data_IF_752498820515
#
_entry.id   IF_752498820515
#
_cell.length_a   1.000
_cell.length_b   1.000
_cell.length_c   1.000
_cell.angle_alpha   90.00
_cell.angle_beta   90.00
_cell.angle_gamma   90.00
#
_symmetry.space_group_name_H-M   'P 1'
#
loop_
_entity.id
_entity.type
_entity.pdbx_description
1 polymer ?
#
# COMPACT_ATOMS: atom_id res chain seq x y z
N UNK A 1 8.33 -2.77 -23.15
CA UNK A 1 9.63 -3.58 -24.09
C UNK A 1 10.16 -2.76 -24.94
N UNK A 2 9.12 -1.70 -25.92
CA UNK A 2 9.77 -1.63 -26.98
C UNK A 2 10.90 -0.75 -27.03
N UNK A 3 10.69 -0.14 -25.75
CA UNK A 3 11.95 1.38 -25.69
C UNK A 3 13.15 0.66 -25.55
N UNK A 4 13.40 -0.67 -25.66
CA UNK A 4 14.66 -1.63 -25.58
C UNK A 4 15.19 -1.27 -27.09
N UNK A 5 14.01 -1.31 -28.34
CA UNK A 5 14.18 -1.40 -29.56
C UNK A 5 15.67 -0.64 -29.84
N UNK A 6 15.32 1.33 -29.80
CA UNK A 6 16.27 1.83 -30.01
C UNK A 6 17.71 1.50 -29.48
N UNK A 7 17.80 1.01 -28.24
CA UNK A 7 19.25 0.86 -27.49
C UNK A 7 19.65 -0.34 -28.21
N UNK A 8 19.01 -1.65 -29.18
CA UNK A 8 19.23 -2.64 -29.91
C UNK A 8 19.93 -2.14 -30.83
N UNK A 9 19.46 -1.35 -31.16
CA UNK A 9 19.72 -0.83 -32.81
C UNK A 9 21.05 0.02 -32.72
N UNK A 10 21.22 0.77 -31.82
CA UNK A 10 22.24 1.45 -31.48
C UNK A 10 23.66 0.68 -31.35
N UNK A 11 23.16 -0.10 -30.40
CA UNK A 11 24.37 -0.98 -30.04
C UNK A 11 25.02 -2.13 -31.12
N UNK A 12 23.61 -2.33 -32.04
CA UNK A 12 23.68 -3.38 -33.00
C UNK A 12 24.51 -2.51 -34.41
N UNK A 13 24.28 -1.62 -34.22
CA UNK A 13 25.10 -0.37 -35.18
C UNK A 13 26.19 -0.41 -35.03
N UNK A 14 26.60 -0.07 -33.73
CA UNK A 14 27.64 0.59 -33.04
C UNK A 14 28.90 -0.33 -32.98
N UNK A 15 28.50 -1.81 -32.56
CA UNK A 15 29.26 -2.84 -31.76
C UNK A 15 29.01 -3.86 -32.80
N UNK A 16 28.03 -4.31 -33.51
CA UNK A 16 27.77 -5.39 -34.51
C UNK A 16 26.57 -6.11 -33.62
N UNK A 17 25.31 -6.63 -34.42
CA UNK A 17 23.95 -7.60 -33.70
C UNK A 17 24.55 -8.56 -32.50
N UNK A 18 25.08 -9.37 -32.92
CA UNK A 18 25.56 -10.33 -32.08
C UNK A 18 25.94 -9.85 -30.84
N UNK A 19 26.81 -8.56 -30.67
CA UNK A 19 27.42 -8.11 -29.05
C UNK A 19 25.51 -7.48 -28.33
N UNK A 20 25.25 -7.09 -29.49
CA UNK A 20 24.10 -6.40 -28.72
C UNK A 20 23.05 -7.48 -28.45
N UNK A 21 22.41 -8.71 -29.05
CA UNK A 21 21.87 -9.91 -28.70
C UNK A 21 22.82 -10.13 -27.44
N UNK A 22 23.56 -10.62 -26.85
CA UNK A 22 24.15 -11.09 -25.93
C UNK A 22 24.08 -10.06 -24.49
N UNK A 23 24.44 -8.18 -24.92
CA UNK A 23 24.18 -7.68 -23.87
C UNK A 23 22.55 -7.30 -23.96
N UNK A 24 21.50 -7.57 -24.44
CA UNK A 24 20.61 -7.98 -24.46
C UNK A 24 20.01 -8.99 -23.22
N UNK A 25 20.43 -9.98 -23.92
CA UNK A 25 20.14 -11.36 -22.46
C UNK A 25 20.66 -10.78 -21.70
N UNK A 26 21.61 -10.73 -21.31
CA UNK A 26 22.42 -10.29 -20.06
C UNK A 26 21.73 -9.21 -19.55
N UNK A 27 21.53 -8.19 -19.58
CA UNK A 27 20.51 -7.35 -19.23
C UNK A 27 19.24 -8.07 -18.74
N UNK A 28 18.45 -8.67 -19.23
CA UNK A 28 17.26 -9.51 -19.02
C UNK A 28 17.75 -10.48 -17.87
N UNK A 29 18.56 -11.29 -17.77
CA UNK A 29 19.38 -12.09 -17.04
C UNK A 29 19.31 -11.08 -15.19
N UNK A 30 19.52 -10.00 -15.81
CA UNK A 30 19.97 -8.90 -14.45
C UNK A 30 18.45 -7.80 -14.50
N UNK A 31 17.30 -9.26 -14.44
CA UNK A 31 16.32 -8.19 -14.28
C UNK A 31 15.62 -7.12 -14.86
N UNK A 32 16.10 -6.21 -15.77
CA UNK A 32 15.86 -5.17 -16.50
C UNK A 32 14.57 -5.07 -16.79
N UNK A 33 13.62 -6.24 -16.90
CA UNK A 33 12.25 -5.90 -17.22
C UNK A 33 11.57 -5.90 -16.19
N UNK A 34 12.05 -6.32 -14.74
CA UNK A 34 11.41 -6.59 -13.66
C UNK A 34 12.02 -4.37 -13.26
N UNK A 35 12.81 -4.59 -12.89
CA UNK A 35 13.20 -2.76 -12.94
C UNK A 35 12.14 -1.77 -13.94
N UNK A 36 12.32 -2.16 -15.20
CA UNK A 36 11.32 -1.35 -15.61
C UNK A 36 10.27 -1.20 -15.51
N UNK A 37 9.42 -2.31 -15.48
CA UNK A 37 7.86 -2.65 -15.16
C UNK A 37 7.74 -1.73 -13.78
N UNK A 38 8.13 -1.94 -12.72
CA UNK A 38 8.20 -0.90 -11.66
C UNK A 38 8.50 0.14 -11.63
N UNK A 39 9.93 0.97 -12.52
CA UNK A 39 10.01 2.11 -12.65
C UNK A 39 8.50 2.70 -13.08
N UNK A 40 8.06 2.01 -14.79
CA UNK A 40 6.68 2.51 -15.31
C UNK A 40 5.69 2.69 -14.09
N UNK A 41 5.66 1.83 -13.22
CA UNK A 41 4.54 1.87 -11.93
C UNK A 41 4.90 3.26 -11.46
N UNK A 42 6.02 3.82 -10.78
CA UNK A 42 6.01 4.69 -10.07
C UNK A 42 5.89 5.73 -11.05
N UNK A 43 6.32 6.00 -11.79
CA UNK A 43 5.85 7.15 -12.91
C UNK A 43 4.05 7.31 -13.31
N UNK A 44 4.01 5.77 -13.48
CA UNK A 44 2.14 6.33 -13.82
C UNK A 44 1.75 6.66 -12.08
N UNK A 45 2.10 6.03 -11.15
CA UNK A 45 1.06 6.47 -9.80
C UNK A 45 1.22 8.54 -9.89
N UNK A 46 2.58 8.57 -10.14
CA UNK A 46 2.70 10.16 -9.40
C UNK A 46 2.42 11.35 -10.53
N UNK A 47 2.49 10.49 -11.62
CA UNK A 47 1.95 11.45 -12.83
C UNK A 47 0.22 11.46 -12.73
N UNK A 48 -0.03 10.63 -12.65
CA UNK A 48 -1.87 10.31 -12.24
C UNK A 48 -2.21 11.09 -11.15
N UNK A 49 -1.11 11.02 -9.70
CA UNK A 49 -1.62 11.83 -8.70
C UNK A 49 -1.46 13.00 -9.14
N UNK A 50 -0.67 13.37 -9.49
CA UNK A 50 -0.42 15.25 -10.08
C UNK A 50 -1.50 15.44 -10.77
N UNK A 51 -1.79 15.04 -11.63
CA UNK A 51 -3.01 15.09 -12.59
C UNK A 51 -4.33 15.54 -12.40
N UNK A 52 -4.47 14.73 -11.19
CA UNK A 52 -5.74 14.25 -10.61
C UNK A 52 -5.64 15.68 -9.35
N UNK A 53 -5.31 15.79 -8.73
CA UNK A 53 -4.87 16.27 -7.08
C UNK A 53 -3.90 17.32 -7.05
N UNK A 54 -3.16 17.86 -7.97
CA UNK A 54 -1.91 18.76 -8.07
C UNK A 54 -0.97 17.74 -6.65
N UNK A 55 -0.05 18.86 -6.44
CA UNK A 55 0.97 18.80 -5.30
C UNK A 55 2.05 17.79 -5.52
N UNK A 56 3.00 18.40 -6.65
CA UNK A 56 4.09 17.61 -7.03
C UNK A 56 5.11 17.98 -5.79
N UNK A 57 5.72 16.86 -5.22
CA UNK A 57 6.93 16.67 -4.09
C UNK A 57 8.18 16.39 -4.35
N UNK A 58 9.00 17.76 -4.25
CA UNK A 58 11.04 17.64 -4.75
C UNK A 58 10.94 15.86 -3.26
N UNK A 59 11.83 14.80 -3.69
CA UNK A 59 11.90 14.41 -2.94
C UNK A 59 14.07 14.15 -3.13
N UNK A 60 14.68 14.67 -2.57
CA UNK A 60 16.27 15.04 -2.37
C UNK A 60 16.38 13.43 -3.07
N UNK A 61 17.50 13.49 -3.99
CA UNK A 61 18.52 12.40 -4.64
C UNK A 61 19.31 12.47 -3.81
N UNK A 62 19.97 11.44 -2.63
CA UNK A 62 20.93 11.48 -2.18
C UNK A 62 22.18 12.20 -2.98
N UNK A 63 23.53 12.54 -2.98
CA UNK A 63 24.71 12.55 -3.39
C UNK A 63 25.26 11.63 -2.73
N UNK A 64 25.93 10.26 -3.47
CA UNK A 64 26.91 9.56 -2.48
C UNK A 64 26.77 8.15 -3.03
N UNK A 65 27.34 7.50 -2.16
CA UNK A 65 27.40 5.94 -2.99
C UNK A 65 25.89 5.04 -2.95
N UNK A 66 25.41 4.82 -4.18
CA UNK A 66 23.73 4.89 -4.51
C UNK A 66 24.00 3.78 -4.04
N UNK A 67 24.68 2.57 -3.54
CA UNK A 67 24.43 1.04 -3.06
C UNK A 67 24.36 1.34 -1.48
N UNK A 68 23.43 1.40 -1.06
CA UNK A 68 22.80 1.21 0.62
C UNK A 68 21.85 0.76 0.45
N UNK A 69 21.43 -0.25 1.37
CA UNK A 69 20.21 -0.84 2.26
C UNK A 69 19.39 0.05 2.58
N UNK A 70 18.07 0.17 1.83
CA UNK A 70 17.05 0.67 2.20
C UNK A 70 15.80 -0.59 3.65
N UNK A 71 15.77 0.37 4.55
CA UNK A 71 14.86 -0.96 5.28
C UNK A 71 14.14 -0.81 4.83
N UNK A 72 13.11 -2.41 5.67
CA UNK A 72 11.95 -2.77 4.75
C UNK A 72 10.81 -1.75 5.27
N UNK A 73 11.12 -0.70 6.65
CA UNK A 73 9.79 0.45 6.74
C UNK A 73 9.61 0.89 5.42
N UNK A 74 11.06 1.92 5.23
CA UNK A 74 11.03 2.51 4.43
C UNK A 74 10.54 2.18 2.70
N UNK A 75 11.04 0.92 2.57
CA UNK A 75 10.68 0.72 1.08
C UNK A 75 8.57 0.77 1.15
N UNK A 76 8.61 0.02 2.48
CA UNK A 76 6.65 0.01 2.88
C UNK A 76 6.26 1.67 2.52
N UNK A 77 6.74 2.59 3.31
CA UNK A 77 6.46 4.02 2.93
C UNK A 77 6.27 4.66 1.81
N UNK A 78 7.01 4.08 0.98
CA UNK A 78 7.91 4.44 -0.59
C UNK A 78 6.88 4.41 -1.53
N UNK A 79 6.67 2.56 -1.15
CA UNK A 79 5.70 2.12 -2.92
C UNK A 79 4.53 1.78 -1.61
N UNK A 80 3.96 1.41 -0.74
CA UNK A 80 2.67 0.97 0.01
C UNK A 80 1.67 1.14 -1.33
N UNK A 81 1.57 2.80 -1.67
CA UNK A 81 0.55 3.41 -2.47
C UNK A 81 0.77 3.17 -3.97
N UNK A 82 1.65 3.50 -4.41
CA UNK A 82 2.26 3.49 -5.60
C UNK A 82 2.11 1.72 -6.29
N UNK A 83 2.58 0.75 -5.77
CA UNK A 83 2.58 -0.72 -5.92
C UNK A 83 1.71 -1.45 -5.05
N UNK A 84 2.11 -1.55 -3.60
CA UNK A 84 2.25 -3.05 -3.08
C UNK A 84 0.30 -2.98 -2.77
N UNK A 85 -0.56 -1.72 -2.79
CA UNK A 85 -2.20 -2.04 -2.28
C UNK A 85 -2.39 -2.80 -3.95
N UNK A 86 -1.99 -1.75 -5.06
CA UNK A 86 -2.46 -2.07 -6.68
C UNK A 86 -1.86 -3.71 -7.06
N UNK A 87 -0.55 -4.22 -6.66
CA UNK A 87 -0.82 -5.73 -6.56
C UNK A 87 -1.29 -6.43 -6.31
N UNK A 88 -1.47 -6.09 -5.21
CA UNK A 88 -2.17 -7.12 -4.13
C UNK A 88 -3.96 -6.87 -4.75
N UNK A 89 -4.39 -5.59 -4.81
CA UNK A 89 -5.77 -5.49 -6.12
C UNK A 89 -6.13 -7.02 -6.82
N UNK A 90 -4.88 -6.49 -7.73
CA UNK A 90 -4.17 -7.34 -8.99
C UNK A 90 -4.43 -9.00 -8.73
N UNK A 91 -3.72 -8.78 -7.82
CA UNK A 91 -2.91 -10.54 -7.10
C UNK A 91 -4.92 -11.15 -6.67
N UNK A 92 -5.51 -10.54 -5.84
CA UNK A 92 -7.49 -10.52 -5.68
C UNK A 92 -7.82 -11.44 -6.73
N UNK A 93 -7.79 -10.30 -7.90
CA UNK A 93 -8.64 -10.63 -9.00
C UNK A 93 -7.85 -11.62 -9.71
N UNK A 94 -6.82 -11.81 -10.07
CA UNK A 94 -6.47 -12.68 -10.39
C UNK A 94 -6.45 -14.58 -9.30
N UNK A 95 -6.42 -14.45 -8.34
CA UNK A 95 -7.32 -15.31 -7.77
C UNK A 95 -8.35 -15.77 -7.78
N UNK A 96 -9.24 -15.01 -8.11
CA UNK A 96 -10.73 -14.61 -8.49
C UNK A 96 -11.17 -15.55 -10.00
N UNK A 97 -9.90 -14.89 -10.63
CA UNK A 97 -9.90 -14.98 -11.91
C UNK A 97 -10.17 -16.71 -12.38
N UNK A 98 -8.63 -17.44 -11.58
CA UNK A 98 -8.32 -18.73 -11.02
C UNK A 98 -9.65 -19.50 -10.88
N UNK A 99 -10.46 -18.69 -9.76
CA UNK A 99 -11.05 -19.77 -9.09
C UNK A 99 -12.41 -19.57 -10.22
N UNK A 100 -13.23 -18.94 -10.18
CA UNK A 100 -14.36 -18.45 -10.67
C UNK A 100 -14.49 -18.70 -12.91
N UNK A 101 -12.88 -18.19 -13.54
CA UNK A 101 -12.86 -17.99 -14.57
C UNK A 101 -13.25 -19.77 -15.70
N UNK A 102 -14.22 -19.57 -15.99
CA UNK A 102 -14.58 -21.46 -16.60
C UNK A 102 -14.95 -20.81 -18.15
N UNK A 103 -15.31 -19.65 -18.61
CA UNK A 103 -15.58 -19.80 -20.01
C UNK A 103 -14.04 -19.87 -21.02
N UNK A 104 -12.59 -18.98 -20.77
CA UNK A 104 -11.89 -18.94 -21.39
C UNK A 104 -10.24 -19.82 -20.98
N UNK A 105 -10.45 -20.31 -20.28
CA UNK A 105 -9.21 -21.55 -19.75
C UNK A 105 -8.57 -22.21 -20.72
N UNK A 106 -8.98 -22.13 -22.06
CA UNK A 106 -8.53 -23.35 -22.78
C UNK A 106 -7.94 -22.31 -24.14
N UNK A 107 -8.18 -21.20 -24.09
CA UNK A 107 -7.38 -20.06 -24.95
C UNK A 107 -6.13 -19.54 -24.86
N UNK A 108 -5.34 -19.12 -25.83
CA UNK A 108 -4.17 -18.74 -25.75
C UNK A 108 -3.66 -17.66 -24.90
N UNK A 109 -4.93 -16.78 -24.99
CA UNK A 109 -5.47 -15.79 -24.36
C UNK A 109 -5.44 -15.35 -23.09
N UNK A 110 -5.70 -16.84 -22.43
CA UNK A 110 -5.66 -16.55 -21.21
C UNK A 110 -4.49 -16.73 -20.63
N UNK A 111 -3.33 -17.61 -20.88
CA UNK A 111 -2.23 -17.53 -20.60
C UNK A 111 -1.56 -16.40 -20.64
N UNK A 112 -1.40 -15.88 -22.48
CA UNK A 112 -0.86 -14.24 -21.97
C UNK A 112 -1.19 -13.30 -20.77
N UNK A 113 -2.52 -13.23 -20.88
CA UNK A 113 -3.34 -12.24 -19.88
C UNK A 113 -2.61 -12.80 -18.72
N UNK A 114 -3.10 -14.01 -18.25
CA UNK A 114 -2.93 -14.41 -16.82
C UNK A 114 -0.93 -14.27 -16.51
N UNK A 115 -0.21 -14.57 -17.09
CA UNK A 115 1.27 -14.78 -16.94
C UNK A 115 1.53 -13.01 -16.95
N UNK A 116 1.21 -12.84 -18.06
CA UNK A 116 1.44 -11.18 -17.60
C UNK A 116 1.02 -10.10 -16.45
N UNK A 117 -0.06 -10.15 -16.04
CA UNK A 117 -0.51 -10.11 -14.70
C UNK A 117 0.10 -10.73 -13.29
N UNK A 118 0.30 -11.68 -13.09
CA UNK A 118 1.67 -12.25 -12.62
C UNK A 118 2.49 -11.50 -12.68
N UNK A 119 3.47 -11.68 -13.66
CA UNK A 119 4.74 -11.07 -13.79
C UNK A 119 4.52 -9.44 -12.80
N UNK A 120 3.60 -9.11 -13.53
CA UNK A 120 3.63 -7.73 -13.01
C UNK A 120 3.22 -7.21 -11.50
N UNK A 121 2.00 -8.17 -10.95
CA UNK A 121 2.15 -8.12 -9.35
C UNK A 121 3.50 -9.18 -8.85
N UNK A 122 4.72 -9.36 -9.15
CA UNK A 122 5.38 -9.75 -8.80
C UNK A 122 6.86 -8.99 -9.07
N UNK A 123 6.75 -7.98 -10.37
CA UNK A 123 6.97 -6.51 -9.95
C UNK A 123 7.17 -5.84 -9.29
N UNK A 124 5.50 -5.66 -9.14
CA UNK A 124 4.92 -4.11 -7.98
C UNK A 124 5.87 -5.56 -6.93
N UNK A 125 5.06 -5.89 -6.41
CA UNK A 125 5.41 -6.31 -4.75
C UNK A 125 7.19 -6.70 -4.43
N UNK A 126 7.80 -7.29 -5.22
CA UNK A 126 9.01 -7.42 -5.18
C UNK A 126 10.27 -7.32 -5.51
N UNK A 127 10.22 -6.22 -6.45
CA UNK A 127 11.22 -5.26 -7.15
C UNK A 127 12.27 -4.74 -6.55
N UNK A 128 11.47 -4.02 -5.24
CA UNK A 128 12.09 -2.74 -4.49
C UNK A 128 12.87 -3.64 -3.49
N UNK A 129 12.66 -4.90 -3.21
CA UNK A 129 13.54 -5.75 -2.35
C UNK A 129 14.56 -6.37 -3.01
N UNK A 130 14.50 -6.70 -4.56
CA UNK A 130 15.33 -7.05 -5.02
C UNK A 130 16.59 -6.55 -5.31
N UNK A 131 16.24 -5.02 -5.97
CA UNK A 131 16.82 -4.03 -6.67
C UNK A 131 17.24 -3.48 -4.91
N UNK A 132 17.44 -4.27 -3.66
CA UNK A 132 18.44 -3.38 -2.54
C UNK A 132 18.93 -3.68 -1.52
N UNK A 133 20.14 -3.67 -1.67
CA UNK A 133 21.51 -4.02 -1.48
C UNK A 133 21.37 -4.87 0.11
N UNK A 134 21.80 -6.22 0.76
CA UNK A 134 21.79 -7.05 1.70
C UNK A 134 20.25 -7.30 2.14
N UNK A 135 19.09 -6.91 1.24
CA UNK A 135 17.68 -7.26 1.43
C UNK A 135 17.52 -8.88 1.74
N UNK A 136 18.25 -9.37 1.55
CA UNK A 136 17.99 -11.13 1.78
C UNK A 136 19.48 -11.87 2.59
N UNK A 137 19.61 -10.65 3.45
CA UNK A 137 20.97 -11.10 4.42
C UNK A 137 20.29 -11.58 5.79
N UNK A 138 19.98 -12.27 6.78
CA UNK A 138 19.34 -13.24 8.03
C UNK A 138 19.30 -11.79 8.90
N UNK A 139 20.29 -11.69 9.39
CA UNK A 139 20.49 -10.50 10.68
C UNK A 139 20.19 -9.26 9.89
N UNK A 140 19.85 -8.52 8.77
CA UNK A 140 19.16 -7.23 8.44
C UNK A 140 17.87 -7.83 8.40
N UNK A 141 17.14 -8.43 7.82
CA UNK A 141 16.19 -8.82 7.92
C UNK A 141 15.88 -8.70 9.38
N UNK A 142 16.11 -9.65 9.95
CA UNK A 142 15.75 -9.55 11.99
C UNK A 142 15.72 -7.95 12.05
N UNK A 143 16.68 -7.41 11.68
CA UNK A 143 16.90 -5.68 12.32
C UNK A 143 15.31 -4.93 11.49
N UNK A 144 14.93 -5.31 10.21
CA UNK A 144 14.37 -4.82 9.35
C UNK A 144 12.84 -4.96 10.63
N UNK A 145 12.41 -6.02 10.48
CA UNK A 145 11.22 -6.90 11.21
C UNK A 145 11.42 -6.08 12.47
N UNK A 146 11.81 -5.96 13.08
CA UNK A 146 12.24 -5.22 14.55
C UNK A 146 11.79 -3.58 14.47
N UNK A 147 12.48 -2.98 13.51
CA UNK A 147 12.25 -1.37 12.82
C UNK A 147 10.80 -1.05 12.40
N UNK A 148 10.43 -2.01 11.57
CA UNK A 148 8.72 -2.13 10.69
C UNK A 148 7.90 -2.30 11.97
N UNK A 149 8.04 -3.07 12.89
CA UNK A 149 6.97 -3.75 13.94
C UNK A 149 7.35 -2.62 14.85
N UNK A 150 8.33 -1.57 15.07
CA UNK A 150 8.34 -0.34 16.19
C UNK A 150 7.67 0.80 15.37
N UNK A 151 7.67 0.75 14.11
CA UNK A 151 6.94 2.04 13.48
C UNK A 151 5.43 1.45 13.34
N UNK A 152 4.71 0.55 13.26
CA UNK A 152 4.05 0.03 12.99
C UNK A 152 2.87 0.21 14.61
N UNK A 153 3.76 0.10 15.46
CA UNK A 153 3.28 0.15 17.30
C UNK A 153 3.23 1.50 17.62
N UNK A 154 3.89 2.21 17.35
CA UNK A 154 3.77 3.64 17.91
C UNK A 154 2.69 4.39 17.16
N UNK A 155 2.05 4.91 17.89
CA UNK A 155 0.66 5.38 17.47
C UNK A 155 1.36 7.21 17.67
N UNK A 156 0.74 8.19 16.58
CA UNK A 156 1.23 9.04 16.10
C UNK A 156 0.98 9.98 17.22
N UNK A 157 1.53 11.12 17.37
CA UNK A 157 1.25 12.56 18.14
C UNK A 157 1.70 14.12 17.20
N UNK A 158 0.92 15.21 17.94
CA UNK A 158 1.29 16.35 17.13
C UNK A 158 2.66 16.38 16.90
N UNK A 159 3.26 16.38 15.91
CA UNK A 159 4.19 16.60 14.98
C UNK A 159 5.34 15.82 15.02
N UNK A 160 4.77 14.51 14.95
CA UNK A 160 5.95 13.00 15.03
C UNK A 160 6.29 12.96 13.54
N UNK A 161 7.15 13.11 12.83
CA UNK A 161 7.63 12.39 11.93
C UNK A 161 7.16 10.90 11.00
N UNK A 162 6.26 11.05 9.58
CA UNK A 162 6.47 10.20 8.99
C UNK A 162 7.31 8.34 9.07
N UNK A 163 8.70 8.74 9.35
CA UNK A 163 9.47 8.01 9.07
C UNK A 163 9.51 7.22 10.62
N UNK A 164 8.51 7.72 11.80
CA UNK A 164 8.66 7.25 13.24
C UNK A 164 7.85 6.81 13.51
N UNK A 165 6.36 7.42 13.24
CA UNK A 165 4.95 6.65 13.02
C UNK A 165 4.26 5.94 11.83
N UNK A 166 3.62 4.90 12.02
CA UNK A 166 2.86 4.58 11.19
C UNK A 166 1.51 5.52 10.80
N UNK A 167 1.41 5.96 12.25
CA UNK A 167 -0.12 7.20 11.67
C UNK A 167 0.54 8.64 11.59
N UNK A 168 1.67 8.71 11.84
CA UNK A 168 2.02 10.02 10.55
C UNK A 168 2.30 9.82 10.19
N UNK A 169 2.89 8.94 9.21
CA UNK A 169 2.94 8.09 8.04
C UNK A 169 1.31 8.68 7.17
N UNK A 170 0.59 7.53 7.68
CA UNK A 170 -0.69 7.55 7.04
C UNK A 170 -1.65 8.84 6.84
N UNK A 171 -1.47 9.63 7.42
CA UNK A 171 -1.81 10.78 7.68
C UNK A 171 -1.50 11.42 6.48
N UNK A 172 0.18 12.03 6.33
CA UNK A 172 0.95 11.94 5.23
C UNK A 172 0.70 12.04 4.19
N UNK A 173 0.55 10.38 4.02
CA UNK A 173 0.05 9.95 2.70
C UNK A 173 -1.04 10.60 1.84
N UNK A 174 -1.91 10.68 2.50
CA UNK A 174 -3.73 11.23 2.43
C UNK A 174 -3.66 12.72 2.16
N UNK A 175 -2.57 13.54 2.54
CA UNK A 175 -2.97 14.79 2.37
C UNK A 175 -3.18 14.84 0.96
N UNK A 176 -2.77 14.73 0.12
CA UNK A 176 -2.48 15.27 -1.49
C UNK A 176 -4.49 15.09 -1.78
N UNK A 177 -5.31 14.27 -0.80
CA UNK A 177 -6.72 14.56 -0.81
C UNK A 177 -7.26 16.07 -0.39
N UNK A 178 -6.43 16.48 0.56
CA UNK A 178 -7.37 17.71 1.43
C UNK A 178 -7.21 18.97 1.00
N UNK A 179 -6.41 19.03 -0.52
CA UNK A 179 -6.91 19.95 -1.09
C UNK A 179 -7.58 19.67 -2.28
N UNK A 180 -7.32 18.26 -2.79
CA UNK A 180 -8.28 18.24 -4.14
C UNK A 180 -9.28 18.87 -4.16
N UNK A 181 -10.00 19.23 -5.73
CA UNK A 181 -10.55 19.54 -6.14
C UNK A 181 -12.50 18.53 -6.07
N UNK A 182 -13.62 19.18 -6.16
CA UNK A 182 -14.70 18.32 -6.21
C UNK A 182 -14.71 17.34 -6.84
N UNK A 183 -14.00 17.50 -8.51
CA UNK A 183 -14.21 17.07 -9.55
C UNK A 183 -13.12 15.65 -9.38
N UNK A 184 -12.07 15.62 -8.56
CA UNK A 184 -11.20 14.86 -8.42
C UNK A 184 -11.94 14.13 -7.26
N UNK A 185 -12.49 14.58 -5.78
CA UNK A 185 -13.02 13.68 -5.39
C UNK A 185 -14.26 13.07 -5.76
N UNK A 186 -14.79 13.18 -6.96
CA UNK A 186 -16.46 12.79 -7.31
C UNK A 186 -15.18 11.43 -8.10
N UNK A 187 -14.27 11.42 -9.10
CA UNK A 187 -14.01 10.32 -9.37
C UNK A 187 -12.76 9.37 -8.65
N UNK A 188 -12.11 10.08 -7.85
CA UNK A 188 -11.86 8.86 -6.46
C UNK A 188 -13.17 8.27 -6.08
N UNK A 189 -14.12 8.89 -5.53
CA UNK A 189 -15.29 7.89 -5.10
C UNK A 189 -15.73 7.26 -6.75
N UNK A 190 -15.91 7.12 -7.82
CA UNK A 190 -16.51 6.46 -9.32
C UNK A 190 -15.65 4.95 -8.60
N UNK A 191 -14.33 5.58 -8.96
CA UNK A 191 -13.20 4.92 -9.08
C UNK A 191 -13.38 3.69 -7.70
N UNK A 192 -13.52 4.19 -6.80
CA UNK A 192 -13.88 3.19 -5.69
C UNK A 192 -14.93 1.97 -5.62
N UNK A 193 -15.93 2.28 -6.61
CA UNK A 193 -17.24 1.25 -7.16
C UNK A 193 -17.00 0.50 -7.05
N UNK A 194 -15.90 -0.02 -8.07
CA UNK A 194 -15.32 -1.06 -8.53
C UNK A 194 -14.84 -1.99 -7.36
N UNK A 195 -15.01 -1.83 -5.75
CA UNK A 195 -15.14 -2.91 -5.13
C UNK A 195 -16.32 -3.65 -4.45
N UNK A 196 -17.28 -2.69 -4.91
CA UNK A 196 -18.59 -3.22 -4.70
C UNK A 196 -18.96 -4.15 -5.77
N UNK A 197 -18.56 -4.30 -6.53
CA UNK A 197 -18.74 -4.93 -8.17
C UNK A 197 -17.83 -6.26 -7.89
N UNK A 198 -16.83 -5.92 -7.28
CA UNK A 198 -15.81 -8.15 -6.64
C UNK A 198 -16.71 -8.12 -5.58
N UNK A 199 -17.15 -7.57 -4.53
CA UNK A 199 -18.04 -8.05 -4.02
C UNK A 199 -19.24 -9.15 -4.35
N UNK A 200 -19.71 -8.31 -5.41
CA UNK A 200 -21.63 -8.93 -5.51
C UNK A 200 -20.84 -9.79 -6.59
N UNK A 201 -19.73 -9.86 -7.37
CA UNK A 201 -19.74 -10.75 -8.30
C UNK A 201 -19.61 -12.08 -7.50
N UNK A 202 -18.38 -11.67 -6.24
CA UNK A 202 -18.27 -13.04 -5.31
C UNK A 202 -19.39 -13.80 -4.51
N UNK A 203 -20.12 -12.98 -4.12
CA UNK A 203 -21.40 -13.24 -3.39
C UNK A 203 -22.33 -13.87 -4.10
N UNK A 204 -22.55 -13.48 -5.38
CA UNK A 204 -23.58 -14.21 -6.14
C UNK A 204 -22.72 -15.46 -6.74
N UNK A 205 -21.57 -15.77 -6.41
CA UNK A 205 -21.00 -17.94 -6.49
C UNK A 205 -20.87 -18.24 -5.06
N UNK A 206 -21.08 -17.97 -4.14
CA UNK A 206 -21.54 -18.51 -2.58
C UNK A 206 -22.41 -19.69 -2.81
N UNK A 207 -21.88 -20.86 -2.31
CA UNK A 207 -22.97 -21.60 -1.51
C UNK A 207 -23.93 -21.92 -1.01
N UNK A 208 -23.49 -21.64 -0.08
CA UNK A 208 -24.76 -20.82 0.69
C UNK A 208 -26.07 -19.97 0.35
N UNK A 209 -25.78 -19.65 -0.54
CA UNK A 209 -27.43 -18.45 -1.28
C UNK A 209 -28.46 -19.61 -1.86
N UNK A 210 -27.67 -20.90 -1.81
CA UNK A 210 -28.70 -22.39 -2.44
C UNK A 210 -29.04 -22.02 -4.02
N UNK A 211 -28.27 -21.29 -4.93
CA UNK A 211 -28.65 -20.54 -5.96
C UNK A 211 -29.55 -19.37 -5.82
N UNK A 212 -30.09 -18.65 -4.72
CA UNK A 212 -31.01 -17.55 -4.81
C UNK A 212 -30.30 -16.14 -5.04
N UNK A 213 -30.10 -15.92 -6.38
CA UNK A 213 -29.21 -14.45 -6.58
C UNK A 213 -29.96 -13.29 -6.20
N UNK A 214 -30.65 -13.16 -5.49
CA UNK A 214 -31.55 -12.24 -5.28
C UNK A 214 -30.54 -10.54 -4.32
N UNK A 215 -30.67 -9.40 -5.01
CA UNK A 215 -29.97 -8.47 -4.36
C UNK A 215 -30.39 -8.56 -2.87
N UNK A 216 -31.13 -9.09 -2.36
CA UNK A 216 -31.45 -8.86 -0.53
C UNK A 216 -30.12 -9.89 -0.12
N UNK A 217 -29.72 -10.64 -0.57
CA UNK A 217 -28.71 -11.99 -0.20
C UNK A 217 -27.33 -10.99 -0.41
N UNK A 218 -26.99 -9.93 -1.15
CA UNK A 218 -25.81 -9.03 -1.16
C UNK A 218 -26.32 -8.09 -0.18
N UNK A 219 -27.50 -7.54 -0.37
CA UNK A 219 -27.32 -6.62 1.16
C UNK A 219 -27.30 -7.26 2.48
N UNK A 220 -27.91 -8.23 2.61
CA UNK A 220 -27.33 -9.54 4.11
C UNK A 220 -25.94 -9.69 4.13
N UNK A 221 -24.96 -10.14 3.11
CA UNK A 221 -23.79 -9.68 3.36
C UNK A 221 -22.95 -8.52 4.03
N UNK A 222 -23.17 -7.57 3.84
CA UNK A 222 -23.10 -5.94 4.76
C UNK A 222 -23.40 -6.20 6.47
N UNK A 223 -24.30 -7.30 6.64
CA UNK A 223 -24.52 -7.31 8.12
C UNK A 223 -23.33 -8.03 8.77
N UNK A 224 -22.47 -8.87 7.38
CA UNK A 224 -21.31 -9.62 8.41
C UNK A 224 -19.97 -8.44 8.46
N UNK A 225 -20.13 -7.28 7.67
CA UNK A 225 -19.15 -6.06 7.71
C UNK A 225 -19.78 -5.50 8.85
N UNK A 226 -21.01 -4.98 9.13
CA UNK A 226 -21.38 -4.19 10.03
C UNK A 226 -21.13 -4.96 11.75
N UNK A 227 -20.89 -5.98 11.61
CA UNK A 227 -20.70 -6.73 12.91
C UNK A 227 -19.09 -6.77 12.51
N UNK A 228 -18.93 -7.17 12.56
CA UNK A 228 -16.71 -6.75 12.33
C UNK A 228 -16.35 -5.18 12.36
N UNK A 229 -17.19 -4.23 12.08
CA UNK A 229 -16.78 -2.95 12.38
C UNK A 229 -17.70 -2.35 13.93
N UNK A 230 -18.33 -3.39 14.03
CA UNK A 230 -18.89 -2.99 15.66
C UNK A 230 -18.15 -3.51 16.65
N UNK A 231 -17.40 -4.93 16.08
CA UNK A 231 -15.96 -5.55 17.14
C UNK A 231 -14.88 -4.36 17.20
N UNK A 232 -14.65 -4.15 15.71
CA UNK A 232 -13.42 -3.55 15.92
C UNK A 232 -13.79 -1.69 16.82
N UNK A 233 -15.14 -1.04 16.75
CA UNK A 233 -15.57 -0.42 17.61
C UNK A 233 -14.97 -0.63 19.14
N UNK A 234 -16.10 -1.93 19.66
CA UNK A 234 -15.92 -2.06 21.16
C UNK A 234 -14.26 -2.43 21.30
N UNK A 235 -13.83 -3.17 20.43
CA UNK A 235 -12.22 -3.31 21.11
C UNK A 235 -11.26 -1.72 20.69
N UNK A 236 -11.70 -0.81 19.76
CA UNK A 236 -10.89 0.53 19.89
C UNK A 236 -11.51 1.50 20.78
N UNK A 237 -12.69 1.55 21.67
CA UNK A 237 -13.29 2.37 22.81
C UNK A 237 -12.75 1.75 24.22
N UNK A 238 -12.76 -0.04 23.98
CA UNK A 238 -12.26 -0.31 25.29
C UNK A 238 -10.51 0.12 25.93
N UNK A 239 -10.29 0.62 24.22
CA UNK A 239 -8.62 0.83 24.65
C UNK A 239 -7.86 1.87 25.12
N UNK A 240 -9.15 3.47 24.81
CA UNK A 240 -8.88 4.30 25.40
C UNK A 240 -9.61 4.50 26.54
N UNK A 241 -10.10 3.61 26.91
CA UNK A 241 -11.07 3.88 28.25
C UNK A 241 -10.43 2.87 29.34
N UNK A 242 -9.65 2.26 28.88
CA UNK A 242 -9.39 0.43 30.20
C UNK A 242 -7.62 1.10 29.97
N UNK A 243 -6.98 1.36 29.09
CA UNK A 243 -5.53 0.53 28.88
C UNK A 243 -4.67 1.53 29.97
N UNK A 244 -4.92 2.46 30.91
CA UNK A 244 -3.92 3.00 31.70
C UNK A 244 -4.34 2.29 33.28
N UNK A 245 -5.69 1.91 33.49
CA UNK A 245 -5.81 0.99 34.78
C UNK A 245 -6.29 0.01 34.73
N UNK A 246 -6.54 -0.90 34.15
CA UNK A 246 -6.66 -2.16 33.74
C UNK A 246 -6.77 -3.24 32.59
N UNK A 247 -4.75 -3.60 32.19
CA UNK A 247 -4.66 -3.91 31.00
C UNK A 247 -5.63 -5.46 31.05
N UNK A 248 -5.47 -6.16 31.95
CA UNK A 248 -6.43 -7.43 32.00
C UNK A 248 -7.71 -7.46 31.27
N UNK A 249 -8.73 -6.60 31.55
CA UNK A 249 -9.80 -6.30 31.07
C UNK A 249 -10.23 -6.20 29.78
N UNK A 250 -8.89 -5.41 29.48
CA UNK A 250 -9.15 -5.06 27.98
C UNK A 250 -8.73 -6.54 27.29
N UNK A 251 -7.45 -7.21 27.46
CA UNK A 251 -7.09 -8.55 27.64
C UNK A 251 -8.21 -9.54 27.41
N UNK A 252 -9.29 -9.58 28.20
CA UNK A 252 -10.54 -10.44 28.24
C UNK A 252 -11.49 -9.85 27.31
N UNK A 253 -11.91 -8.39 27.52
CA UNK A 253 -12.50 -8.21 26.05
C UNK A 253 -12.19 -8.44 24.72
N UNK A 254 -10.95 -8.53 24.33
CA UNK A 254 -10.71 -9.03 23.18
C UNK A 254 -10.64 -10.59 22.80
N UNK A 255 -10.64 -11.23 24.28
CA UNK A 255 -10.92 -12.50 24.13
C UNK A 255 -12.44 -13.12 24.07
N UNK A 256 -13.22 -12.17 24.80
CA UNK A 256 -15.01 -12.14 24.32
C UNK A 256 -15.27 -12.06 22.74
N UNK A 257 -14.72 -10.74 22.26
CA UNK A 257 -14.73 -10.32 20.83
C UNK A 257 -14.77 -11.56 20.32
N UNK A 258 -13.82 -12.14 20.48
CA UNK A 258 -13.05 -13.32 19.60
C UNK A 258 -13.83 -14.34 19.14
N UNK A 259 -14.36 -15.07 20.68
CA UNK A 259 -15.01 -16.02 20.77
C UNK A 259 -16.69 -15.47 20.62
N UNK A 260 -17.36 -14.55 20.65
CA UNK A 260 -18.61 -14.39 19.80
C UNK A 260 -18.59 -14.33 18.55
N UNK A 261 -17.76 -13.73 18.01
CA UNK A 261 -17.00 -13.98 16.77
C UNK A 261 -16.79 -15.42 16.16
N UNK A 262 -16.02 -16.60 16.84
CA UNK A 262 -16.03 -17.48 16.48
C UNK A 262 -17.46 -18.10 16.90
N UNK A 263 -18.17 -17.96 17.99
CA UNK A 263 -19.78 -18.32 17.78
C UNK A 263 -20.41 -17.61 16.72
N UNK A 264 -20.11 -17.21 15.85
CA UNK A 264 -21.26 -16.36 15.11
C UNK A 264 -20.64 -17.23 13.99
N UNK A 265 -19.63 -17.88 13.33
CA UNK A 265 -19.02 -18.26 12.44
C UNK A 265 -19.07 -19.95 12.27
N UNK A 266 -19.80 -20.25 13.73
CA UNK A 266 -20.01 -21.80 13.80
C UNK A 266 -21.27 -21.55 13.85
N UNK A 267 -22.14 -21.01 14.33
CA UNK A 267 -23.38 -21.06 13.90
C UNK A 267 -23.91 -20.64 12.35
N UNK A 268 -23.09 -19.90 11.30
CA UNK A 268 -22.96 -19.83 10.17
C UNK A 268 -23.12 -21.31 9.71
N UNK A 269 -21.78 -22.34 10.25
CA UNK A 269 -21.81 -23.51 9.39
C UNK A 269 -22.29 -24.59 9.86
N UNK A 270 -23.17 -24.65 10.94
CA UNK A 270 -23.89 -25.93 10.96
C UNK A 270 -25.64 -25.05 10.84
N UNK A 271 -25.65 -23.99 10.86
CA UNK A 271 -27.02 -23.39 10.82
C UNK A 271 -27.85 -23.15 8.82
N UNK A 272 -26.59 -23.05 8.74
CA UNK A 272 -26.48 -22.55 7.00
C UNK A 272 -25.62 -23.44 5.97
N UNK A 273 -25.26 -24.74 6.37
CA UNK A 273 -24.15 -25.87 5.78
C UNK A 273 -22.93 -25.05 5.12
N UNK A 274 -22.15 -24.29 5.55
CA UNK A 274 -21.50 -23.09 5.04
C UNK A 274 -20.43 -24.38 4.18
N UNK A 275 -19.78 -24.09 3.09
CA UNK A 275 -18.84 -25.16 2.32
C UNK A 275 -17.67 -24.11 2.90
N UNK A 276 -16.35 -25.32 3.08
CA UNK A 276 -15.06 -23.92 2.89
C UNK A 276 -14.85 -23.16 2.34
N UNK A 277 -15.23 -23.18 1.23
CA UNK A 277 -14.61 -22.80 -0.13
C UNK A 277 -15.48 -21.44 -0.04
N UNK A 278 -17.04 -21.32 0.67
CA UNK A 278 -17.56 -20.12 1.07
C UNK A 278 -17.01 -18.95 1.93
N UNK A 279 -16.05 -19.89 3.28
CA UNK A 279 -15.13 -18.89 4.10
C UNK A 279 -13.92 -18.26 2.88
N UNK A 280 -13.06 -19.01 1.81
CA UNK A 280 -12.29 -18.32 1.39
C UNK A 280 -12.62 -17.49 0.13
N UNK A 281 -13.83 -18.00 -0.35
CA UNK A 281 -14.59 -16.88 -1.40
C UNK A 281 -15.31 -15.72 -0.36
N UNK A 282 -15.93 -15.66 0.68
CA UNK A 282 -16.35 -14.35 1.68
C UNK A 282 -15.36 -13.58 2.34
N UNK A 283 -13.98 -14.33 2.27
CA UNK A 283 -12.64 -13.51 2.94
C UNK A 283 -12.26 -12.74 1.46
N UNK A 284 -11.83 -13.64 0.30
CA UNK A 284 -11.75 -12.75 -0.89
C UNK A 284 -12.82 -11.01 -1.60
N UNK A 285 -14.54 -11.13 -1.06
CA UNK A 285 -15.18 -11.05 -1.22
C UNK A 285 -14.99 -9.57 0.06
N UNK A 286 -15.13 -9.72 1.41
CA UNK A 286 -15.20 -8.95 2.43
C UNK A 286 -13.45 -7.55 2.64
N UNK A 287 -12.77 -8.58 2.11
CA UNK A 287 -11.03 -7.50 1.96
C UNK A 287 -11.34 -6.10 1.00
N UNK A 288 -11.74 -6.74 -0.65
CA UNK A 288 -12.14 -5.34 -1.22
C UNK A 288 -13.38 -4.24 -0.72
N UNK A 289 -14.09 -4.63 0.09
CA UNK A 289 -15.23 -3.88 0.46
C UNK A 289 -14.84 -3.14 1.76
N UNK A 290 -13.83 -3.86 2.93
CA UNK A 290 -13.25 -3.03 3.86
C UNK A 290 -11.95 -2.02 3.27
N UNK A 291 -11.58 -2.31 1.74
CA UNK A 291 -10.72 -1.05 1.22
C UNK A 291 -11.65 0.00 0.45
N UNK A 292 -12.83 -0.29 0.41
CA UNK A 292 -13.99 0.16 -0.39
C UNK A 292 -14.10 1.42 1.05
N UNK A 293 -14.74 0.85 2.07
CA UNK A 293 -15.03 1.62 3.76
C UNK A 293 -13.75 2.70 3.75
N UNK A 294 -12.60 2.12 3.81
CA UNK A 294 -11.27 2.97 3.64
C UNK A 294 -11.52 4.34 2.80
N UNK A 295 -11.64 3.93 1.82
CA UNK A 295 -11.49 4.69 0.47
C UNK A 295 -12.50 5.91 0.43
N UNK A 296 -13.53 5.17 1.04
CA UNK A 296 -14.95 6.46 1.10
C UNK A 296 -14.87 7.14 2.23
N UNK A 297 -13.95 6.50 3.24
CA UNK A 297 -14.10 7.46 4.55
C UNK A 297 -12.95 8.48 4.67
N UNK A 298 -11.73 8.14 3.61
CA UNK A 298 -10.59 9.04 3.70
C UNK A 298 -11.39 10.09 3.00
N UNK A 299 -12.44 9.96 2.03
CA UNK A 299 -13.00 11.28 1.22
C UNK A 299 -14.16 12.35 1.68
N UNK A 300 -15.14 11.66 2.67
CA UNK A 300 -15.87 12.16 3.37
C UNK A 300 -15.45 13.53 4.00
N UNK A 301 -14.51 13.48 4.59
CA UNK A 301 -13.12 14.84 5.27
C UNK A 301 -13.41 15.84 4.07
N UNK A 302 -12.47 15.53 3.44
CA UNK A 302 -12.54 16.70 2.10
C UNK A 302 -13.07 17.02 1.62
N UNK A 303 -14.65 15.97 1.27
CA UNK A 303 -15.80 16.74 0.55
C UNK A 303 -16.88 17.27 1.52
N UNK A 304 -16.85 16.99 2.76
CA UNK A 304 -17.50 17.90 3.93
C UNK A 304 -17.13 19.31 3.92
N UNK A 305 -15.80 19.08 3.81
CA UNK A 305 -15.13 20.98 3.81
C UNK A 305 -15.29 21.63 2.68
N UNK A 306 -15.24 21.13 2.08
CA UNK A 306 -15.50 21.26 0.08
C UNK A 306 -17.04 22.09 0.17
N UNK A 307 -17.92 21.16 0.66
CA UNK A 307 -19.56 20.86 0.06
C UNK A 307 -20.04 22.01 1.25
N UNK A 308 -19.51 21.90 2.20
CA UNK A 308 -20.20 22.35 3.57
C UNK A 308 -19.53 23.53 4.27
N UNK A 309 -18.50 23.74 4.78
CA UNK A 309 -17.35 24.03 5.83
C UNK A 309 -17.15 25.69 4.55
N UNK A 310 -16.52 25.52 3.36
CA UNK A 310 -16.54 26.61 2.62
C UNK A 310 -17.62 27.65 1.99
N UNK A 311 -18.25 26.62 2.00
CA UNK A 311 -19.58 27.28 1.46
C UNK A 311 -20.04 28.43 3.00
N UNK A 312 -20.32 27.55 4.18
CA UNK A 312 -20.96 28.37 5.20
C UNK A 312 -19.69 29.43 5.85
N UNK A 313 -18.43 29.14 5.27
CA UNK A 313 -17.50 30.02 6.01
C UNK A 313 -17.76 31.57 4.90
N UNK A 314 -18.13 31.32 3.58
CA UNK A 314 -18.08 32.33 2.68
C UNK A 314 -19.51 33.18 3.36
N UNK A 315 -20.88 32.69 3.74
CA UNK A 315 -21.73 33.44 4.28
C UNK A 315 -21.02 33.85 5.58
N UNK A 316 -20.62 33.10 6.64
CA UNK A 316 -20.41 33.98 7.98
C UNK A 316 -19.24 34.87 8.10
N UNK A 317 -18.43 35.29 6.65
CA UNK A 317 -17.42 36.24 6.17
C UNK A 317 -17.55 36.95 5.71
N UNK A 318 -18.43 38.04 4.77
CA UNK A 318 -18.79 38.60 3.85
C UNK A 318 -17.35 39.39 3.19
N UNK A 319 -16.43 39.86 3.92
CA UNK A 319 -15.59 40.87 3.65
C UNK A 319 -14.56 40.17 3.07
N UNK A 320 -14.02 38.68 2.64
CA UNK A 320 -13.40 38.37 2.24
C UNK A 320 -13.46 37.93 0.92
N UNK A 321 -13.71 39.40 0.45
CA UNK A 321 -13.29 39.61 -1.68
C UNK A 321 -12.01 39.07 -1.68
N UNK A 322 -11.36 38.24 -2.46
CA UNK A 322 -9.79 38.48 -2.84
C UNK A 322 -9.13 37.42 -2.37
N UNK A 323 -8.56 36.94 -0.87
CA UNK A 323 -7.93 36.56 -0.10
C UNK A 323 -8.48 35.89 1.02
N UNK A 324 -7.58 34.95 1.46
CA UNK A 324 -7.76 33.91 2.52
C UNK A 324 -7.70 35.20 3.50
N UNK A 325 -9.04 35.18 4.03
CA UNK A 325 -8.86 35.70 5.58
C UNK A 325 -8.50 34.83 6.34
N UNK A 326 -7.51 35.40 6.77
CA UNK A 326 -6.68 35.42 8.58
C UNK A 326 -7.05 35.72 9.68
N UNK A 327 -8.29 36.77 9.87
CA UNK A 327 -8.38 37.00 11.34
C UNK A 327 -9.13 35.95 12.32
N UNK A 328 -8.73 36.84 13.44
CA UNK A 328 -8.99 35.60 14.78
C UNK A 328 -10.73 34.95 14.56
N UNK A 329 -11.57 35.37 14.18
CA UNK A 329 -12.84 34.97 13.90
C UNK A 329 -13.04 33.24 12.61
N UNK A 330 -12.22 33.36 11.51
CA UNK A 330 -11.84 32.77 10.97
C UNK A 330 -11.13 31.42 11.16
N UNK A 331 -9.46 32.24 11.95
CA UNK A 331 -9.06 30.69 12.70
C UNK A 331 -9.75 30.35 13.55
N UNK A 332 -10.75 31.19 14.53
CA UNK A 332 -11.72 30.60 15.52
C UNK A 332 -12.57 29.51 14.94
N UNK A 333 -13.31 29.64 13.73
CA UNK A 333 -14.58 29.03 13.21
C UNK A 333 -13.61 27.64 12.82
N UNK A 334 -12.37 27.77 11.88
CA UNK A 334 -11.32 26.82 11.25
C UNK A 334 -11.37 25.61 12.68
N UNK A 335 -11.36 26.13 13.52
CA UNK A 335 -10.50 25.55 14.71
C UNK A 335 -11.85 24.73 15.49
N UNK A 336 -13.01 25.41 15.50
CA UNK A 336 -14.32 24.71 15.98
C UNK A 336 -15.35 23.69 15.11
N UNK A 337 -15.06 23.86 13.47
CA UNK A 337 -15.51 23.29 12.65
C UNK A 337 -14.70 22.04 12.39
N UNK A 338 -12.94 22.21 12.58
CA UNK A 338 -11.76 21.38 12.74
C UNK A 338 -12.24 20.21 13.95
N UNK A 339 -12.43 20.49 15.11
CA UNK A 339 -12.71 20.11 16.43
C UNK A 339 -13.87 18.86 15.95
N UNK A 340 -15.14 19.65 15.71
CA UNK A 340 -16.28 19.08 15.29
C UNK A 340 -16.56 17.85 14.03
N UNK A 341 -15.49 17.77 13.37
CA UNK A 341 -15.64 17.07 12.10
C UNK A 341 -14.25 15.60 12.89
N UNK A 342 -13.46 15.98 13.77
CA UNK A 342 -12.88 14.77 14.42
C UNK A 342 -13.85 14.15 15.16
N UNK A 343 -14.91 15.06 15.92
CA UNK A 343 -15.77 14.17 17.14
C UNK A 343 -16.89 13.64 15.87
N UNK A 344 -17.21 14.04 15.01
CA UNK A 344 -18.41 13.66 14.49
C UNK A 344 -18.31 11.97 13.44
N UNK A 345 -17.10 11.59 13.64
CA UNK A 345 -17.13 10.47 12.63
C UNK A 345 -16.28 8.98 13.68
N UNK A 346 -16.61 8.30 13.42
CA UNK A 346 -15.93 6.88 13.88
C UNK A 346 -14.12 6.54 13.38
N UNK A 347 -13.51 7.58 13.05
CA UNK A 347 -12.36 7.91 12.69
C UNK A 347 -11.56 7.10 13.35
N UNK A 348 -11.31 6.82 14.84
CA UNK A 348 -10.34 6.01 15.53
C UNK A 348 -10.56 4.49 14.93
N UNK A 349 -12.04 3.90 14.65
CA UNK A 349 -12.73 2.66 14.15
C UNK A 349 -11.84 2.77 12.72
N UNK A 350 -11.97 3.70 11.89
CA UNK A 350 -11.45 3.63 10.47
C UNK A 350 -9.73 3.33 10.23
N UNK A 351 -9.54 4.13 11.39
CA UNK A 351 -7.66 4.11 11.26
C UNK A 351 -7.25 2.83 11.75
N UNK A 352 -8.26 2.16 12.66
CA UNK A 352 -7.71 0.64 13.11
C UNK A 352 -7.84 -0.35 12.25
N UNK A 353 -8.99 -0.23 11.65
CA UNK A 353 -8.91 -0.87 10.21
C UNK A 353 -8.20 -0.84 9.16
N UNK A 354 -7.91 0.47 9.07
CA UNK A 354 -6.64 0.75 8.31
C UNK A 354 -5.21 0.27 8.44
N UNK A 355 -4.80 0.10 10.04
CA UNK A 355 -3.69 -0.36 10.49
C UNK A 355 -3.93 -1.79 10.41
N UNK A 356 -4.79 -2.41 10.62
CA UNK A 356 -4.73 -4.15 10.06
C UNK A 356 -4.52 -4.20 8.53
N UNK A 357 -5.03 -3.56 8.06
CA UNK A 357 -5.24 -3.87 6.37
C UNK A 357 -3.32 -3.96 5.72
N UNK A 358 -2.91 -2.50 6.43
CA UNK A 358 -1.33 -2.21 6.33
C UNK A 358 -0.73 -3.03 7.23
N UNK A 359 -0.85 -3.61 8.45
CA UNK A 359 -0.12 -4.53 8.91
C UNK A 359 -0.43 -6.24 8.42
N UNK A 360 -1.55 -6.56 7.57
CA UNK A 360 -1.21 -7.58 6.82
C UNK A 360 -1.01 -7.56 5.85
N UNK A 361 -0.63 -6.39 4.86
CA UNK A 361 -0.17 -6.63 4.04
C UNK A 361 1.25 -6.42 4.05
N UNK A 362 1.60 -5.62 4.99
CA UNK A 362 3.18 -5.50 5.31
C UNK A 362 3.90 -6.98 5.68
N UNK A 363 2.93 -7.90 6.77
CA UNK A 363 2.86 -9.36 7.17
C UNK A 363 3.37 -10.42 5.46
N UNK A 364 2.59 -9.73 4.57
CA UNK A 364 2.06 -10.96 3.28
C UNK A 364 3.88 -10.67 2.60
N UNK A 365 3.87 -9.34 2.71
CA UNK A 365 5.08 -9.47 1.64
C UNK A 365 6.27 -9.81 2.28
N UNK A 366 6.50 -9.09 4.33
CA UNK A 366 7.46 -9.82 4.55
C UNK A 366 8.12 -11.09 4.85
N UNK A 367 7.08 -11.82 4.71
CA UNK A 367 7.20 -13.58 4.70
C UNK A 367 8.02 -14.14 3.89
N UNK A 368 7.76 -13.62 2.39
CA UNK A 368 8.61 -13.92 1.42
C UNK A 368 10.16 -13.96 1.64
N UNK A 369 10.24 -12.67 2.02
CA UNK A 369 11.64 -12.08 2.35
C UNK A 369 12.22 -12.95 3.08
N UNK A 370 11.76 -12.86 4.64
CA UNK A 370 12.12 -13.62 5.45
C UNK A 370 12.24 -15.13 4.99
N UNK A 371 11.57 -16.02 4.44
CA UNK A 371 11.65 -17.67 4.05
C UNK A 371 13.24 -17.09 2.79
N UNK A 372 13.12 -15.95 2.39
CA UNK A 372 14.52 -16.03 1.45
C UNK A 372 15.71 -15.69 2.14
N UNK A 373 15.72 -14.81 2.88
CA UNK A 373 17.25 -14.72 3.73
C UNK A 373 17.33 -15.61 4.57
N UNK A 374 16.44 -16.28 4.68
CA UNK A 374 17.18 -17.75 5.44
C UNK A 374 18.14 -18.32 4.87
N UNK A 375 18.04 -18.76 3.58
CA UNK A 375 18.67 -19.22 2.71
C UNK A 375 20.28 -18.23 2.14
N UNK A 376 21.23 -18.41 2.52
CA UNK A 376 22.49 -17.56 1.96
C UNK A 376 22.74 -17.53 0.77
N UNK A 377 22.83 -18.94 -0.12
CA UNK A 377 22.54 -18.13 -1.37
C UNK A 377 21.99 -17.54 -1.83
N UNK A 378 20.96 -17.10 -1.76
CA UNK A 378 19.86 -15.70 -2.20
C UNK A 378 20.45 -14.75 -1.99
N UNK A 379 21.35 -14.17 -1.18
CA UNK A 379 21.72 -12.83 -0.70
C UNK A 379 23.24 -13.17 -1.69
N UNK A 380 24.11 -13.98 -1.62
CA UNK A 380 25.02 -13.65 -2.30
C UNK A 380 24.44 -13.41 -4.16
N UNK A 381 23.66 -14.89 -4.78
CA UNK A 381 23.49 -14.94 -5.77
C UNK A 381 22.80 -13.19 -6.38
N UNK A 382 22.23 -12.46 -5.55
CA UNK A 382 21.48 -11.29 -5.33
C UNK A 382 22.44 -9.90 -5.65
N UNK A 383 23.21 -10.60 -4.86
CA UNK A 383 24.70 -9.37 -4.70
C UNK A 383 25.81 -9.83 -6.12
N UNK A 384 26.04 -10.83 -6.47
CA UNK A 384 26.86 -11.20 -7.84
C UNK A 384 26.13 -11.14 -9.20
N UNK A 385 24.56 -10.97 -9.38
CA UNK A 385 24.07 -10.75 -10.56
C UNK A 385 23.59 -9.27 -10.54
N UNK A 386 23.59 -8.79 -9.80
CA UNK A 386 23.03 -7.33 -9.74
C UNK A 386 23.45 -5.92 -9.43
N UNK A 387 24.78 -6.46 -7.87
CA UNK A 387 25.76 -5.32 -7.75
C UNK A 387 27.17 -5.08 -7.70
N UNK A 388 27.59 -6.34 -8.35
CA UNK A 388 28.56 -6.82 -8.70
C UNK A 388 29.88 -5.52 -9.40
N UNK A 389 29.43 -5.21 -10.33
CA UNK A 389 29.64 -4.04 -11.11
C UNK A 389 29.37 -2.52 -10.77
N UNK A 390 28.51 -2.64 -9.55
CA UNK A 390 28.70 -1.36 -8.85
C UNK A 390 29.25 -0.97 -7.42
N UNK A 391 29.57 -2.55 -6.71
CA UNK A 391 30.30 -2.52 -5.67
C UNK A 391 32.07 -2.48 -5.81
N UNK A 392 32.32 -2.59 -7.69
CA UNK A 392 33.52 -2.63 -7.92
C UNK A 392 34.04 -1.38 -8.44
N UNK A 393 33.45 -0.66 -8.80
CA UNK A 393 33.04 0.87 -9.32
C UNK A 393 33.32 2.16 -8.02
N UNK A 394 32.32 1.27 -6.97
CA UNK A 394 32.24 2.16 -5.47
C UNK A 394 33.85 2.25 -4.95
N UNK A 395 34.48 1.08 -5.05
CA UNK A 395 35.74 0.58 -4.32
C UNK A 395 36.87 1.27 -4.73
N UNK A 396 36.73 2.01 -6.19
CA UNK A 396 37.52 2.35 -6.96
C UNK A 396 37.28 4.02 -7.19
N UNK A 397 36.18 4.38 -6.65
CA UNK A 397 35.60 5.96 -6.32
C UNK A 397 36.53 6.19 -4.82
N UNK A 398 36.18 5.24 -3.92
CA UNK A 398 36.69 5.46 -2.85
C UNK A 398 38.17 5.33 -2.11
N UNK A 399 38.78 4.46 -2.98
CA UNK A 399 40.15 4.60 -3.00
C UNK A 399 40.96 5.95 -3.96
N UNK A 400 40.38 6.52 -4.76
CA UNK A 400 40.38 7.91 -5.11
C UNK A 400 40.28 8.98 -4.02
N UNK A 401 39.14 8.86 -3.43
CA UNK A 401 38.10 9.89 -2.67
C UNK A 401 39.75 9.97 -1.74
N UNK A 402 40.13 8.86 -1.17
CA UNK A 402 40.63 8.30 0.18
C UNK A 402 42.50 8.71 -0.18
N UNK A 403 42.69 8.85 -1.23
CA UNK A 403 44.21 9.27 -1.88
C UNK A 403 44.09 10.91 -1.50
N UNK A 404 43.42 11.69 -2.40
CA UNK A 404 42.74 13.44 -2.09
C UNK A 404 42.99 13.22 -0.22
N UNK A 405 42.42 12.73 0.39
CA UNK A 405 42.26 13.08 1.60
C UNK A 405 43.98 13.06 2.44
N UNK A 406 44.43 11.77 1.72
CA UNK A 406 46.04 11.45 1.77
C UNK A 406 47.23 12.70 1.67
N UNK A 407 47.02 13.13 0.56
CA UNK A 407 47.99 14.27 0.15
C UNK A 407 47.76 15.66 0.85
N UNK A 408 46.98 16.22 1.48
CA UNK A 408 47.22 17.12 2.09
C UNK A 408 47.54 17.73 3.59
N UNK A 409 48.79 16.51 3.49
CA UNK A 409 49.75 17.16 4.75
C UNK A 409 50.92 16.62 4.54
N UNK A 410 51.48 18.06 3.64
CA UNK A 410 53.02 18.36 3.53
C UNK A 410 52.96 19.58 3.30
N UNK A 411 52.90 20.47 4.62
CA UNK A 411 53.31 22.03 4.72
C UNK A 411 54.50 22.10 5.48
N UNK A 412 55.44 22.60 5.08
CA UNK A 412 56.70 22.61 5.26
C UNK A 412 56.73 23.93 6.41
#
# INVERSE_FOLDING_TARGET
MLLVLPMMMEIGLEKGFGRALAEFVIMQLQLASVFFTFHLGTKTHYYGRTILHGGAKYRATGRGFVVRHAKFAENYRMYSRSHFVKALELLILLVVYLAYGSSYRSSSLYLYVTVSIWFLVFCWLFAPFVFNPSCFEWHKTVDDWNDWWKWMGNRGGIGLAPEQSWEAWWVSEHDHLRNATIRSLLLEFILSLRFLIYQYGIVYHLHIVHGNKSFLVYALSWLVIAVALVSLKVVSMGREKFVTRIQLVFRILKGIVFLVLIGLLVLLFVGFDLAVSDVGASILAFIPTGWFILLVAQLCGPLFRRLIIEPLHLLCCPYGTGGACRGPCCARFRQRTGAALRKMGPWDSIQEMARMYEYTMGLLIFLPIAVLSWFPFVSEFQTRLLFNQAFSRGLQISRILAGQNGSGTKSD
#
